data_IF_072531463685
#
_entry.id   IF_072531463685
#
_cell.length_a   1.000
_cell.length_b   1.000
_cell.length_c   1.000
_cell.angle_alpha   90.00
_cell.angle_beta   90.00
_cell.angle_gamma   90.00
#
_symmetry.space_group_name_H-M   'P 1'
#
loop_
_entity.id
_entity.type
_entity.pdbx_description
1 polymer ?
#
# COMPACT_ATOMS: atom_id res chain seq x y z
N UNK A 1 -62.94 61.11 3.66
CA UNK A 1 -61.71 61.55 3.71
C UNK A 1 -60.50 60.49 3.54
N UNK A 2 -59.32 60.34 2.86
CA UNK A 2 -58.61 59.36 2.98
C UNK A 2 -57.84 59.84 3.43
N UNK A 3 -57.05 59.48 4.56
CA UNK A 3 -55.97 60.04 5.46
C UNK A 3 -54.33 59.65 4.42
N UNK A 4 -54.00 60.83 4.12
CA UNK A 4 -52.62 60.47 3.49
C UNK A 4 -51.72 60.49 4.21
N UNK A 5 -51.46 60.89 5.37
CA UNK A 5 -50.21 60.52 6.36
C UNK A 5 -50.13 59.08 7.01
N UNK A 6 -51.18 58.02 6.72
CA UNK A 6 -51.59 57.29 7.29
C UNK A 6 -50.77 55.92 6.08
N UNK A 7 -50.92 56.75 4.85
CA UNK A 7 -49.87 55.68 3.71
C UNK A 7 -48.77 55.86 3.61
N UNK A 8 -47.74 57.56 4.28
CA UNK A 8 -47.01 57.81 4.40
C UNK A 8 -46.08 56.92 5.28
N UNK A 9 -46.31 57.02 6.44
CA UNK A 9 -46.33 56.08 7.71
C UNK A 9 -46.12 54.45 7.28
N UNK A 10 -46.98 53.98 6.52
CA UNK A 10 -47.26 52.74 6.13
C UNK A 10 -45.93 52.72 5.08
N UNK A 11 -45.45 53.04 4.24
CA UNK A 11 -44.57 53.15 2.88
C UNK A 11 -43.49 53.44 4.00
N UNK A 12 -42.98 54.14 4.85
CA UNK A 12 -42.07 54.27 5.60
C UNK A 12 -41.64 52.87 6.24
N UNK A 13 -42.88 52.69 7.33
CA UNK A 13 -42.80 51.46 7.56
C UNK A 13 -42.18 50.59 6.65
N UNK A 14 -42.75 50.25 5.31
CA UNK A 14 -42.59 49.23 4.71
C UNK A 14 -41.00 49.31 3.89
N UNK A 15 -40.62 50.38 3.54
CA UNK A 15 -39.24 51.09 3.64
C UNK A 15 -38.17 50.78 4.43
N UNK A 16 -38.36 51.15 6.01
CA UNK A 16 -37.74 50.70 6.79
C UNK A 16 -37.78 49.33 7.02
N UNK A 17 -38.76 48.52 6.60
CA UNK A 17 -39.10 46.71 6.67
C UNK A 17 -38.15 46.38 5.83
N UNK A 18 -37.84 46.90 4.71
CA UNK A 18 -37.38 46.62 2.97
C UNK A 18 -35.83 46.99 3.38
N UNK A 19 -35.35 47.90 4.20
CA UNK A 19 -34.11 48.45 4.17
C UNK A 19 -33.53 47.53 5.72
N UNK A 20 -34.17 46.81 6.50
CA UNK A 20 -33.42 46.47 7.83
C UNK A 20 -34.12 45.17 7.71
N UNK A 21 -32.71 44.48 7.94
CA UNK A 21 -32.54 42.92 7.52
C UNK A 21 -32.82 42.39 6.18
N UNK A 22 -31.77 42.67 5.57
CA UNK A 22 -31.30 40.71 5.06
C UNK A 22 -29.80 40.88 5.75
N UNK A 23 -30.50 39.77 7.02
CA UNK A 23 -29.52 39.62 8.00
C UNK A 23 -29.07 38.49 6.98
N UNK A 24 -27.12 38.95 6.99
CA UNK A 24 -27.24 37.60 5.78
C UNK A 24 -27.05 35.89 6.96
N UNK A 25 -27.32 35.36 5.82
CA UNK A 25 -27.91 33.92 6.54
C UNK A 25 -26.82 33.65 7.19
N UNK A 26 -26.88 33.58 8.60
CA UNK A 26 -25.81 32.65 9.02
C UNK A 26 -26.06 30.93 9.09
N UNK A 27 -25.13 31.00 7.61
CA UNK A 27 -24.62 29.54 7.60
C UNK A 27 -23.98 29.24 9.06
N UNK A 28 -24.57 28.28 9.75
CA UNK A 28 -24.27 27.75 10.99
C UNK A 28 -23.29 26.64 10.34
N UNK A 29 -21.84 26.99 9.86
CA UNK A 29 -20.68 26.42 9.90
C UNK A 29 -20.73 25.52 11.43
N UNK A 30 -20.61 24.46 11.10
CA UNK A 30 -20.54 23.74 12.23
C UNK A 30 -19.45 23.83 13.31
N UNK A 31 -19.40 23.99 14.98
CA UNK A 31 -18.65 23.93 15.77
C UNK A 31 -17.29 23.29 15.92
N UNK A 32 -16.74 23.31 14.55
CA UNK A 32 -15.60 21.94 14.48
C UNK A 32 -14.10 22.92 14.77
N UNK A 33 -13.46 22.24 15.79
CA UNK A 33 -12.47 22.81 16.28
C UNK A 33 -11.40 23.88 15.28
N UNK A 34 -11.79 23.26 14.12
CA UNK A 34 -10.98 24.16 12.66
C UNK A 34 -11.86 25.55 12.54
N UNK A 35 -12.82 25.21 12.47
CA UNK A 35 -13.23 26.74 12.07
C UNK A 35 -13.13 27.95 13.07
N UNK A 36 -13.40 27.39 14.31
CA UNK A 36 -13.61 28.41 15.79
C UNK A 36 -12.07 28.82 15.64
N UNK A 37 -10.88 28.52 15.37
CA UNK A 37 -9.54 28.48 15.16
C UNK A 37 -9.10 29.52 14.11
N UNK A 38 -9.95 29.28 13.00
CA UNK A 38 -9.83 30.23 11.81
C UNK A 38 -11.09 31.53 11.80
N UNK A 39 -12.03 31.37 12.50
CA UNK A 39 -12.98 32.26 12.22
C UNK A 39 -12.34 33.28 13.47
N UNK A 40 -12.24 32.97 14.88
CA UNK A 40 -11.44 33.77 16.01
C UNK A 40 -10.27 33.90 15.35
N UNK A 41 -9.96 34.92 14.86
CA UNK A 41 -8.69 35.89 14.22
C UNK A 41 -7.51 35.97 15.79
N UNK A 42 -6.81 34.91 15.37
CA UNK A 42 -5.46 34.91 16.91
C UNK A 42 -4.23 35.24 16.41
N UNK A 43 -4.24 35.56 15.04
CA UNK A 43 -3.25 36.37 13.77
C UNK A 43 -3.62 37.47 13.60
N UNK A 44 -2.59 38.35 14.17
CA UNK A 44 -2.23 39.81 13.34
C UNK A 44 -1.79 40.24 12.32
N UNK A 45 -2.25 40.92 11.21
CA UNK A 45 -1.85 40.64 9.82
C UNK A 45 -0.17 40.90 9.90
N UNK A 46 0.47 41.64 10.61
CA UNK A 46 1.69 41.15 10.63
C UNK A 46 2.60 39.95 10.75
N UNK A 47 2.09 39.00 12.30
CA UNK A 47 2.41 37.73 12.54
C UNK A 47 1.87 36.66 11.20
N UNK A 48 0.63 36.93 10.76
CA UNK A 48 0.23 36.25 9.86
C UNK A 48 1.21 36.27 8.33
N UNK A 49 1.46 36.99 8.22
CA UNK A 49 2.34 37.83 7.03
C UNK A 49 3.98 36.61 7.10
N UNK A 50 4.38 36.95 8.34
CA UNK A 50 5.39 35.70 8.56
C UNK A 50 5.36 34.76 8.81
N UNK A 51 4.21 34.23 9.35
CA UNK A 51 3.68 33.00 9.53
C UNK A 51 3.45 32.23 7.94
N UNK A 52 2.73 33.16 7.19
CA UNK A 52 2.75 32.44 6.29
C UNK A 52 3.41 31.40 5.35
N UNK A 53 4.91 31.59 5.03
CA UNK A 53 5.08 30.63 4.35
C UNK A 53 6.24 29.24 5.28
N UNK A 54 6.05 29.86 6.86
CA UNK A 54 5.92 28.38 7.38
C UNK A 54 4.98 26.99 7.41
N UNK A 55 3.44 28.08 7.29
CA UNK A 55 2.17 27.33 6.76
C UNK A 55 2.23 26.58 5.62
N UNK A 56 3.05 27.30 4.15
CA UNK A 56 2.85 26.70 3.16
C UNK A 56 3.75 25.59 3.26
N UNK A 57 4.93 25.68 4.12
CA UNK A 57 5.81 24.42 4.18
C UNK A 57 5.74 23.43 4.97
N UNK A 58 4.74 23.65 5.82
CA UNK A 58 3.87 22.31 6.69
C UNK A 58 2.58 21.94 5.39
N UNK A 59 1.99 22.67 5.01
CA UNK A 59 0.66 22.26 4.06
C UNK A 59 1.38 21.50 3.06
N UNK A 60 3.11 21.74 2.56
CA UNK A 60 3.76 20.67 1.55
C UNK A 60 4.17 19.31 1.32
N UNK A 61 4.83 19.26 2.92
CA UNK A 61 5.28 18.13 3.73
C UNK A 61 3.70 17.37 4.13
N UNK A 62 2.60 17.97 4.26
CA UNK A 62 1.50 17.30 4.34
C UNK A 62 0.86 16.83 3.18
N UNK A 63 1.01 17.73 2.14
CA UNK A 63 1.37 16.94 0.57
C UNK A 63 1.93 15.67 0.19
N UNK A 64 3.12 15.62 0.71
CA UNK A 64 4.69 15.06 0.05
C UNK A 64 4.09 13.91 0.81
N UNK A 65 3.48 13.73 2.37
CA UNK A 65 3.05 12.92 2.95
C UNK A 65 1.44 11.79 2.63
N UNK A 66 1.23 12.58 1.94
CA UNK A 66 -0.12 12.10 1.84
C UNK A 66 0.21 11.17 0.34
N UNK A 67 0.85 12.16 -0.20
CA UNK A 67 1.60 11.53 -1.77
C UNK A 67 2.02 9.97 -1.45
N UNK A 68 3.16 10.08 -0.83
CA UNK A 68 3.76 8.56 -0.58
C UNK A 68 2.74 7.59 0.66
N UNK A 69 1.95 7.92 0.87
CA UNK A 69 1.09 7.12 1.91
C UNK A 69 0.23 6.43 0.42
N UNK A 70 0.05 7.05 -0.46
CA UNK A 70 -0.73 6.26 -1.77
C UNK A 70 0.15 5.37 -2.62
N UNK A 71 1.63 5.97 -2.33
CA UNK A 71 2.28 5.04 -3.29
C UNK A 71 2.29 3.89 -2.40
N UNK A 72 2.36 3.61 -0.86
CA UNK A 72 2.99 2.51 -0.35
C UNK A 72 1.65 1.65 -0.10
N UNK A 73 0.51 2.34 -0.31
CA UNK A 73 -0.37 1.24 -0.64
C UNK A 73 -0.82 0.72 -1.80
N UNK A 74 -0.59 1.17 -2.74
CA UNK A 74 0.27 0.10 -4.57
C UNK A 74 0.74 -0.38 -4.17
N UNK A 75 2.20 0.04 -3.57
CA UNK A 75 3.22 -0.63 -3.84
C UNK A 75 3.07 -2.02 -2.77
N UNK A 76 2.35 -1.90 -1.67
CA UNK A 76 2.25 -3.07 -0.54
C UNK A 76 1.17 -4.39 -1.02
N UNK A 77 0.15 -3.82 -2.56
CA UNK A 77 -0.52 -4.41 -2.97
C UNK A 77 -0.22 -5.32 -3.91
N UNK A 78 1.07 -4.71 -4.62
CA UNK A 78 2.28 -5.04 -5.78
C UNK A 78 2.75 -6.42 -5.17
N UNK A 79 3.30 -6.41 -3.83
CA UNK A 79 4.15 -7.20 -3.15
C UNK A 79 3.17 -8.36 -2.76
N UNK A 80 2.35 -7.85 -2.61
CA UNK A 80 1.32 -9.29 -2.22
C UNK A 80 1.40 -9.99 -3.37
N UNK A 81 0.88 -9.18 -4.45
CA UNK A 81 1.02 -10.52 -5.93
C UNK A 81 2.53 -11.13 -6.33
N UNK A 82 3.08 -10.48 -6.02
CA UNK A 82 4.49 -11.24 -6.55
C UNK A 82 4.96 -12.20 -5.49
N UNK A 83 4.45 -11.94 -3.94
CA UNK A 83 5.12 -13.12 -3.16
C UNK A 83 4.00 -14.10 -3.49
N UNK A 84 2.93 -13.95 -3.70
CA UNK A 84 2.02 -15.43 -4.00
C UNK A 84 2.41 -16.03 -5.50
N UNK A 85 2.76 -15.25 -6.69
CA UNK A 85 3.20 -15.40 -7.92
C UNK A 85 4.89 -16.40 -7.65
N UNK A 86 5.59 -15.71 -6.68
CA UNK A 86 7.09 -16.31 -6.70
C UNK A 86 6.80 -17.81 -6.26
N UNK A 87 5.64 -17.99 -4.86
CA UNK A 87 5.34 -18.76 -4.18
C UNK A 87 4.46 -19.97 -4.88
N UNK A 88 3.82 -19.42 -6.07
CA UNK A 88 3.78 -20.66 -6.76
C UNK A 88 4.72 -21.38 -8.08
N UNK A 89 5.58 -20.64 -8.31
CA UNK A 89 6.70 -21.12 -9.02
C UNK A 89 7.65 -21.52 -8.23
N UNK A 90 7.98 -21.72 -6.83
CA UNK A 90 8.59 -22.09 -5.85
C UNK A 90 7.74 -23.42 -5.52
N UNK A 91 6.81 -24.00 -5.68
CA UNK A 91 6.08 -25.07 -5.49
C UNK A 91 6.32 -25.59 -6.97
N UNK A 92 5.98 -25.11 -7.87
CA UNK A 92 6.15 -26.40 -9.45
C UNK A 92 7.92 -26.49 -9.80
N UNK A 93 8.66 -25.64 -8.71
CA UNK A 93 9.93 -26.09 -8.90
C UNK A 93 10.48 -26.82 -8.44
N UNK A 94 9.83 -27.32 -6.78
CA UNK A 94 9.96 -27.99 -5.98
C UNK A 94 9.21 -29.64 -6.34
N UNK A 95 8.32 -29.84 -7.53
CA UNK A 95 7.54 -30.27 -7.53
C UNK A 95 7.96 -31.08 -8.91
N UNK A 96 8.74 -30.60 -9.72
CA UNK A 96 9.18 -30.70 -11.10
C UNK A 96 10.91 -31.43 -10.50
N UNK A 97 11.18 -31.01 -9.67
CA UNK A 97 12.54 -31.19 -8.89
C UNK A 97 12.20 -32.63 -8.55
N UNK A 98 11.18 -32.79 -7.57
CA UNK A 98 10.89 -34.28 -6.55
C UNK A 98 10.63 -35.00 -7.82
N UNK A 99 9.71 -34.86 -9.08
CA UNK A 99 9.51 -36.00 -9.96
C UNK A 99 10.91 -36.44 -10.74
N UNK A 100 11.90 -35.15 -11.23
CA UNK A 100 13.17 -35.69 -11.23
C UNK A 100 13.62 -36.50 -10.29
N UNK A 101 13.74 -36.06 -9.18
CA UNK A 101 14.95 -37.04 -8.03
C UNK A 101 14.12 -38.73 -8.54
N UNK A 102 12.80 -38.56 -8.24
CA UNK A 102 12.26 -39.67 -8.63
C UNK A 102 12.17 -40.89 -9.85
N UNK A 103 12.49 -40.06 -10.93
CA UNK A 103 13.09 -40.52 -11.96
C UNK A 103 14.11 -41.16 -12.15
N UNK A 104 15.31 -40.34 -11.52
CA UNK A 104 16.64 -39.98 -10.80
C UNK A 104 17.11 -41.79 -9.87
N UNK A 105 16.07 -41.85 -9.08
CA UNK A 105 16.23 -43.14 -8.28
C UNK A 105 16.67 -44.55 -8.97
N UNK A 106 17.81 -45.03 -8.26
CA UNK A 106 18.19 -45.97 -9.11
C UNK A 106 17.48 -47.09 -8.95
N UNK A 107 16.37 -47.40 -8.31
CA UNK A 107 15.48 -48.28 -8.41
C UNK A 107 14.69 -48.20 -9.85
N UNK A 108 13.79 -47.06 -9.82
CA UNK A 108 13.46 -46.86 -11.10
C UNK A 108 14.19 -46.82 -12.90
N UNK A 109 15.47 -46.31 -12.28
CA UNK A 109 16.44 -46.09 -13.53
C UNK A 109 16.75 -48.29 -13.62
N UNK A 110 16.87 -48.86 -12.72
CA UNK A 110 17.46 -50.00 -12.99
C UNK A 110 16.04 -50.69 -13.61
N UNK A 111 14.95 -50.82 -13.26
CA UNK A 111 13.76 -51.31 -13.82
C UNK A 111 13.93 -50.63 -15.57
N UNK A 112 13.75 -49.65 -15.84
CA UNK A 112 13.35 -48.98 -16.72
C UNK A 112 14.92 -49.40 -17.76
N UNK A 113 16.47 -49.71 -17.42
CA UNK A 113 17.34 -50.23 -18.15
C UNK A 113 17.70 -51.32 -17.87
N UNK A 114 16.61 -52.60 -17.15
CA UNK A 114 16.80 -53.73 -17.48
C UNK A 114 15.96 -53.91 -18.24
N UNK A 115 15.30 -53.43 -18.98
CA UNK A 115 15.03 -53.55 -20.82
C UNK A 115 15.90 -53.39 -21.73
N UNK A 116 16.98 -52.73 -21.44
CA UNK A 116 18.19 -52.50 -21.72
C UNK A 116 19.20 -53.50 -21.80
N UNK A 117 18.63 -54.03 -21.11
CA UNK A 117 20.06 -55.07 -20.18
C UNK A 117 20.90 -54.57 -19.64
N UNK A 118 20.93 -53.79 -18.68
CA UNK A 118 21.75 -53.24 -18.26
C UNK A 118 21.86 -53.39 -16.30
N UNK A 119 22.54 -54.29 -16.04
CA UNK A 119 22.19 -54.79 -14.09
C UNK A 119 23.17 -53.78 -13.81
N UNK A 120 22.37 -53.25 -12.28
CA UNK A 120 23.20 -52.69 -11.52
C UNK A 120 24.49 -53.27 -10.52
N UNK A 121 25.15 -52.67 -10.58
CA UNK A 121 27.12 -53.44 -9.47
C UNK A 121 26.48 -53.56 -8.54
N UNK A 122 26.11 -54.90 -7.80
CA UNK A 122 25.69 -55.38 -6.29
C UNK A 122 26.91 -55.55 -5.64
N UNK A 123 27.86 -55.55 -6.33
CA UNK A 123 29.00 -55.65 -5.60
C UNK A 123 30.11 -54.48 -5.14
N UNK A 124 30.56 -54.59 -3.70
CA UNK A 124 30.95 -53.35 -3.37
C UNK A 124 32.81 -53.93 -4.21
N UNK A 125 33.44 -52.27 -4.48
CA UNK A 125 34.58 -52.47 -5.09
C UNK A 125 35.68 -53.03 -4.14
N UNK A 126 36.25 -54.05 -4.43
CA UNK A 126 36.94 -55.05 -3.92
C UNK A 126 37.89 -54.29 -4.09
N UNK A 127 39.17 -54.48 -2.89
CA UNK A 127 40.37 -53.62 -2.76
C UNK A 127 41.38 -54.77 -2.98
N UNK A 128 42.10 -54.79 -4.29
CA UNK A 128 42.76 -55.63 -4.77
C UNK A 128 44.33 -55.55 -3.58
N UNK A 129 44.37 -56.44 -2.82
CA UNK A 129 45.54 -56.27 -2.40
C UNK A 129 46.35 -57.46 -2.74
N UNK A 130 47.59 -56.80 -3.33
CA UNK A 130 48.63 -57.98 -4.18
C UNK A 130 49.27 -58.28 -2.83
N UNK A 131 49.16 -59.71 -2.74
CA UNK A 131 50.16 -60.67 -2.03
C UNK A 131 51.18 -60.52 -2.96
N UNK A 132 52.88 -59.87 -2.38
CA UNK A 132 53.79 -60.11 -2.85
C UNK A 132 54.23 -61.51 -2.73
N UNK A 133 54.27 -62.50 -3.52
CA UNK A 133 54.73 -63.83 -3.39
C UNK A 133 56.14 -63.63 -2.85
N UNK A 134 56.34 -63.68 -1.88
CA UNK A 134 57.67 -64.78 -1.35
C UNK A 134 58.01 -65.83 -1.86
N UNK A 135 59.37 -65.78 -3.17
CA UNK A 135 59.54 -66.61 -3.69
C UNK A 135 60.58 -67.04 -2.76
N UNK A 136 60.31 -68.13 -1.85
CA UNK A 136 61.88 -68.78 -0.94
C UNK A 136 62.52 -69.10 -2.23
N UNK A 137 63.81 -68.96 -1.60
CA UNK A 137 65.03 -69.62 -1.80
C UNK A 137 64.89 -71.05 -1.14
#
# INVERSE_FOLDING_TARGET
>A
MTNRLRTEIQEEEAEKELIVEEKPAKQEIPDNFLTQFLSKGFITTDEATRALPFVLYLAFIGMLYIGNRHFAEKNIRDIDKLSKEVKELNWDYKVAKAELAFKSTLTEVASRVDTLGIHESIQPAQKLIVKEVSNGN
#
